data_IF_808451202333
#
_entry.id   IF_808451202333
#
_cell.length_a   1.000
_cell.length_b   1.000
_cell.length_c   1.000
_cell.angle_alpha   90.00
_cell.angle_beta   90.00
_cell.angle_gamma   90.00
#
_symmetry.space_group_name_H-M   'P 1'
#
loop_
_entity.id
_entity.type
_entity.pdbx_description
1 polymer ?
#
# COMPACT_ATOMS: atom_id res chain seq x y z
N UNK A 1 -12.88 -64.53 -85.37
CA UNK A 1 -11.83 -64.87 -85.15
C UNK A 1 -11.27 -63.46 -84.27
N UNK A 2 -10.91 -63.25 -83.20
CA UNK A 2 -10.53 -62.06 -82.78
C UNK A 2 -9.09 -61.63 -82.35
N UNK A 3 -8.55 -60.60 -82.57
CA UNK A 3 -7.27 -60.01 -82.38
C UNK A 3 -7.23 -59.51 -81.71
N UNK A 4 -6.60 -59.70 -80.31
CA UNK A 4 -6.32 -58.28 -79.50
C UNK A 4 -4.77 -57.85 -79.76
N UNK A 5 -5.20 -56.79 -79.57
CA UNK A 5 -4.05 -55.54 -79.71
C UNK A 5 -3.81 -55.09 -78.15
N UNK A 6 -2.31 -55.13 -77.65
CA UNK A 6 -2.19 -54.59 -76.25
C UNK A 6 -1.34 -53.87 -76.83
N UNK A 7 -1.87 -52.31 -75.39
CA UNK A 7 -1.33 -51.12 -75.78
C UNK A 7 -0.61 -50.84 -74.75
N UNK A 8 0.66 -50.67 -74.57
CA UNK A 8 2.09 -51.05 -73.25
C UNK A 8 1.65 -49.01 -73.33
N UNK A 9 1.07 -48.95 -72.11
CA UNK A 9 1.11 -47.40 -71.56
C UNK A 9 2.77 -47.53 -70.56
N UNK A 10 3.13 -46.12 -71.21
CA UNK A 10 4.39 -45.54 -70.24
C UNK A 10 3.59 -44.97 -69.29
N UNK A 11 4.36 -44.91 -67.90
CA UNK A 11 3.85 -44.15 -67.01
C UNK A 11 5.27 -43.68 -67.05
N UNK A 12 5.44 -41.93 -67.37
CA UNK A 12 6.06 -41.10 -66.92
C UNK A 12 5.93 -40.55 -65.37
N UNK A 13 6.82 -41.20 -64.73
CA UNK A 13 6.61 -40.51 -63.08
C UNK A 13 7.35 -39.52 -63.28
N UNK A 14 6.94 -38.05 -62.80
CA UNK A 14 6.93 -36.54 -62.69
C UNK A 14 7.66 -36.79 -61.23
N UNK A 15 8.67 -36.42 -61.00
CA UNK A 15 9.46 -35.92 -59.51
C UNK A 15 8.87 -34.49 -59.29
N UNK A 16 8.23 -33.98 -58.37
CA UNK A 16 8.01 -33.10 -58.16
C UNK A 16 9.26 -32.50 -56.82
N UNK A 17 9.92 -31.58 -57.75
CA UNK A 17 10.96 -31.23 -56.23
C UNK A 17 10.33 -30.36 -55.19
N UNK A 18 10.19 -30.73 -53.98
CA UNK A 18 9.62 -29.88 -53.07
C UNK A 18 10.57 -29.30 -52.74
N UNK A 19 10.40 -27.76 -52.90
CA UNK A 19 11.25 -27.00 -52.20
C UNK A 19 11.35 -26.81 -50.78
N UNK A 20 12.28 -26.64 -49.84
CA UNK A 20 12.53 -26.49 -48.76
C UNK A 20 11.68 -25.49 -48.34
N UNK A 21 10.50 -25.65 -47.27
CA UNK A 21 10.09 -24.42 -46.82
C UNK A 21 10.87 -23.36 -45.88
N UNK A 22 10.74 -22.11 -45.84
CA UNK A 22 11.55 -21.26 -45.39
C UNK A 22 11.86 -21.32 -43.92
N UNK A 23 12.76 -21.72 -43.44
CA UNK A 23 12.89 -21.94 -41.90
C UNK A 23 12.66 -20.48 -41.02
N UNK A 24 11.42 -20.78 -39.91
CA UNK A 24 11.15 -19.52 -39.29
C UNK A 24 12.24 -18.80 -38.89
N UNK A 25 12.95 -17.66 -38.41
CA UNK A 25 13.33 -17.28 -37.66
C UNK A 25 13.69 -17.43 -36.58
N UNK A 26 14.42 -18.04 -36.13
CA UNK A 26 14.34 -18.14 -34.10
C UNK A 26 13.88 -17.32 -33.62
N UNK A 27 13.00 -17.13 -32.42
CA UNK A 27 12.44 -17.00 -31.18
C UNK A 27 13.54 -16.15 -31.08
N UNK A 28 13.31 -15.12 -30.59
CA UNK A 28 13.77 -13.97 -29.55
C UNK A 28 14.08 -14.61 -28.85
N UNK A 29 15.50 -14.67 -28.71
CA UNK A 29 15.86 -15.94 -26.72
C UNK A 29 14.87 -14.91 -25.67
N UNK A 30 14.29 -15.48 -25.19
CA UNK A 30 13.29 -14.78 -23.54
C UNK A 30 14.94 -14.50 -22.78
N UNK A 31 15.50 -13.38 -23.16
CA UNK A 31 16.41 -12.89 -22.08
C UNK A 31 15.51 -13.10 -20.91
N UNK A 32 16.05 -14.02 -20.50
CA UNK A 32 15.81 -14.61 -18.62
C UNK A 32 16.09 -12.99 -17.88
N UNK A 33 15.27 -12.31 -17.73
CA UNK A 33 14.65 -11.68 -17.15
C UNK A 33 15.19 -11.57 -15.65
N UNK A 34 16.13 -12.43 -15.09
CA UNK A 34 16.78 -12.41 -13.95
C UNK A 34 15.48 -11.61 -13.28
N UNK A 35 15.00 -11.94 -12.53
CA UNK A 35 14.11 -11.53 -11.36
C UNK A 35 15.19 -10.99 -10.29
N UNK A 36 16.02 -10.36 -10.30
CA UNK A 36 16.95 -9.76 -9.26
C UNK A 36 16.10 -9.29 -8.60
N UNK A 37 15.61 -10.02 -8.05
CA UNK A 37 14.71 -9.94 -6.24
C UNK A 37 15.57 -8.83 -5.83
N UNK A 38 14.64 -7.04 -5.78
CA UNK A 38 15.80 -6.46 -5.34
C UNK A 38 15.71 -6.79 -3.75
N UNK A 39 17.26 -6.81 -3.19
CA UNK A 39 17.95 -7.12 -2.14
C UNK A 39 17.44 -6.08 -1.38
N UNK A 40 16.77 -5.21 -0.91
CA UNK A 40 16.74 -4.26 -0.95
C UNK A 40 16.04 -3.32 0.25
N UNK A 41 16.07 -3.59 1.61
CA UNK A 41 14.88 -3.01 2.36
C UNK A 41 14.43 -1.49 2.41
N UNK A 42 13.27 -1.15 1.77
CA UNK A 42 13.00 0.46 1.95
C UNK A 42 12.31 0.58 3.29
N UNK A 43 12.95 1.70 3.93
CA UNK A 43 12.18 2.13 5.25
C UNK A 43 11.88 3.71 4.73
N UNK A 44 10.63 4.12 4.33
CA UNK A 44 9.85 5.31 4.36
C UNK A 44 10.41 5.40 5.69
N UNK A 45 10.08 6.97 6.27
CA UNK A 45 10.88 7.74 7.72
C UNK A 45 9.94 8.95 7.61
N UNK A 46 9.22 9.00 9.00
CA UNK A 46 8.76 10.46 9.26
C UNK A 46 9.48 10.78 10.31
N UNK A 47 9.99 12.00 10.64
CA UNK A 47 10.12 12.68 11.82
C UNK A 47 9.09 13.75 12.13
N UNK A 48 9.02 13.81 13.57
CA UNK A 48 7.98 14.95 14.01
C UNK A 48 8.28 15.08 14.99
N UNK A 49 8.14 16.66 15.33
CA UNK A 49 8.18 17.36 16.57
C UNK A 49 7.68 17.06 17.85
N UNK A 50 7.38 17.60 18.93
CA UNK A 50 6.74 17.53 20.17
C UNK A 50 5.16 18.00 19.54
N UNK A 51 5.71 19.03 18.37
CA UNK A 51 3.65 19.38 18.41
C UNK A 51 3.62 18.68 17.27
N UNK A 52 4.15 17.49 16.50
CA UNK A 52 3.19 16.85 15.98
C UNK A 52 3.65 17.41 14.44
N UNK A 53 4.32 18.14 13.86
CA UNK A 53 4.75 18.60 12.52
C UNK A 53 5.94 17.79 12.34
N UNK A 54 5.88 17.20 10.94
CA UNK A 54 7.62 16.71 10.04
C UNK A 54 8.27 17.86 9.95
N UNK A 55 9.66 17.14 10.45
CA UNK A 55 11.07 17.66 10.83
C UNK A 55 11.59 17.35 9.07
N UNK A 56 11.88 18.79 8.62
CA UNK A 56 12.61 18.61 7.24
C UNK A 56 13.97 19.18 7.11
N UNK A 57 15.08 18.45 6.36
CA UNK A 57 16.37 18.83 5.98
C UNK A 57 17.37 18.16 7.16
N UNK A 58 16.98 17.16 7.82
CA UNK A 58 17.77 16.08 8.01
C UNK A 58 18.68 15.13 7.01
N UNK A 59 19.75 15.33 7.48
CA UNK A 59 21.14 14.35 6.45
C UNK A 59 20.85 12.74 7.09
N UNK A 60 21.65 11.66 6.14
CA UNK A 60 22.20 11.04 6.77
C UNK A 60 22.56 10.44 7.76
N UNK A 61 23.59 11.82 8.37
CA UNK A 61 24.15 12.00 9.89
C UNK A 61 23.33 12.22 11.00
N UNK A 62 22.64 12.35 10.56
CA UNK A 62 21.21 12.55 11.74
C UNK A 62 20.54 10.76 12.29
N UNK A 63 20.44 10.14 11.39
CA UNK A 63 20.07 8.52 11.64
C UNK A 63 20.93 7.63 11.70
N UNK A 64 20.38 6.70 12.55
CA UNK A 64 20.82 5.49 12.48
C UNK A 64 20.20 4.19 12.67
N UNK A 65 20.27 3.35 11.38
CA UNK A 65 19.50 1.97 11.38
C UNK A 65 20.16 0.95 12.02
N UNK A 66 18.75 0.04 12.72
CA UNK A 66 19.21 -1.27 12.95
C UNK A 66 18.65 -2.12 12.55
N UNK A 67 18.84 -3.78 12.41
CA UNK A 67 18.17 -4.88 12.12
C UNK A 67 18.64 -5.36 13.52
N UNK A 68 17.65 -6.09 13.94
CA UNK A 68 17.80 -6.98 15.06
C UNK A 68 18.70 -6.62 15.98
N UNK A 69 18.50 -5.01 16.20
CA UNK A 69 19.67 -4.57 17.44
C UNK A 69 21.12 -4.55 16.98
N UNK A 70 21.60 -4.76 15.54
CA UNK A 70 22.74 -5.05 15.12
C UNK A 70 22.57 -3.47 13.82
N UNK A 71 23.50 -2.70 14.06
CA UNK A 71 24.09 -1.64 13.19
C UNK A 71 23.90 -2.01 11.86
N UNK A 72 23.35 -1.47 10.71
CA UNK A 72 23.34 -1.63 9.51
C UNK A 72 23.76 -0.63 8.18
N UNK A 73 24.66 -0.27 7.58
CA UNK A 73 24.82 0.52 6.32
C UNK A 73 23.85 0.96 6.01
N UNK A 74 23.17 1.99 5.66
CA UNK A 74 22.14 1.93 4.78
C UNK A 74 22.67 3.37 3.82
N UNK A 75 21.91 3.51 2.58
CA UNK A 75 21.67 4.83 1.71
C UNK A 75 20.24 5.34 2.21
N UNK A 76 20.53 6.85 2.10
CA UNK A 76 19.57 7.60 2.48
C UNK A 76 19.27 9.05 1.03
N UNK A 77 17.99 8.76 0.75
CA UNK A 77 17.52 9.55 -0.16
C UNK A 77 16.48 10.24 0.58
N UNK A 78 17.79 11.51 1.18
CA UNK A 78 17.34 12.40 1.95
C UNK A 78 16.44 14.07 1.26
N UNK A 79 16.89 14.26 0.02
CA UNK A 79 16.00 15.01 -0.67
C UNK A 79 14.78 14.82 -0.72
N UNK A 80 13.94 15.54 -0.09
CA UNK A 80 12.76 15.48 -0.11
C UNK A 80 12.21 16.05 -1.27
N UNK A 81 12.95 16.87 -1.73
CA UNK A 81 12.45 17.71 -3.23
C UNK A 81 13.03 16.58 -4.40
N UNK A 82 13.71 15.22 -3.97
CA UNK A 82 13.55 13.96 -5.00
C UNK A 82 12.52 13.28 -4.54
N UNK A 83 12.22 13.02 -3.62
CA UNK A 83 10.96 12.45 -3.33
C UNK A 83 10.05 12.79 -3.79
N UNK A 84 9.46 13.94 -4.08
CA UNK A 84 8.54 14.60 -4.28
C UNK A 84 7.97 14.60 -5.55
N UNK A 85 9.31 14.10 -6.42
CA UNK A 85 9.38 13.93 -7.89
C UNK A 85 8.87 12.82 -8.21
N UNK A 86 8.37 12.09 -7.24
CA UNK A 86 7.59 10.38 -7.49
C UNK A 86 6.14 10.74 -6.95
N UNK A 87 5.28 10.10 -7.78
CA UNK A 87 4.10 9.76 -7.46
C UNK A 87 3.49 9.04 -6.20
N UNK A 88 2.39 9.71 -5.09
CA UNK A 88 2.32 8.95 -4.21
C UNK A 88 0.93 8.13 -4.33
N UNK A 89 0.90 6.75 -4.12
CA UNK A 89 -0.21 5.83 -4.26
C UNK A 89 -0.86 5.82 -3.12
N UNK A 90 -1.95 6.02 -3.05
CA UNK A 90 -2.81 6.37 -1.60
C UNK A 90 -4.09 5.39 -1.92
N UNK A 91 -4.39 4.55 -1.05
CA UNK A 91 -5.37 3.56 -1.15
C UNK A 91 -6.56 4.57 0.50
N UNK A 92 -7.60 4.86 0.41
CA UNK A 92 -8.53 5.33 0.98
C UNK A 92 -9.68 3.80 0.73
N UNK A 93 -9.70 3.33 1.86
CA UNK A 93 -10.17 2.51 2.35
C UNK A 93 -11.72 3.18 3.31
N UNK A 94 -13.18 2.97 3.12
CA UNK A 94 -14.20 3.38 4.10
C UNK A 94 -14.69 1.94 4.58
N UNK A 95 -14.87 2.04 5.47
CA UNK A 95 -15.69 1.44 6.41
C UNK A 95 -17.23 0.96 5.70
N UNK A 96 -18.26 0.88 5.62
CA UNK A 96 -19.82 0.42 5.63
C UNK A 96 -19.97 -0.56 6.22
N UNK A 97 -19.86 -0.91 7.34
CA UNK A 97 -20.40 -1.92 7.79
C UNK A 97 -21.65 -1.17 9.11
N UNK A 98 -22.37 -2.08 9.42
CA UNK A 98 -24.07 -1.74 10.15
C UNK A 98 -23.63 -1.04 11.30
N UNK A 99 -22.47 -0.85 12.46
CA UNK A 99 -22.13 0.21 12.90
C UNK A 99 -21.63 1.64 12.70
N UNK A 100 -21.46 1.88 11.26
CA UNK A 100 -21.59 3.12 10.42
C UNK A 100 -22.57 3.61 9.70
N UNK A 101 -23.67 2.52 9.57
CA UNK A 101 -24.65 3.35 8.81
C UNK A 101 -25.39 4.74 9.26
N UNK A 102 -25.36 5.37 10.56
CA UNK A 102 -25.52 6.53 10.79
C UNK A 102 -25.07 7.71 10.52
N UNK A 103 -23.60 7.34 10.32
CA UNK A 103 -22.72 7.74 9.65
C UNK A 103 -21.91 8.40 8.64
N UNK A 104 -22.47 7.17 7.94
CA UNK A 104 -22.36 6.77 6.32
C UNK A 104 -22.15 8.11 4.95
N UNK A 105 -22.98 9.62 5.45
CA UNK A 105 -22.54 10.65 5.10
C UNK A 105 -21.49 11.39 5.45
N UNK A 106 -21.00 11.20 6.95
CA UNK A 106 -19.77 11.72 7.51
C UNK A 106 -18.80 11.42 6.95
N UNK A 107 -18.81 9.82 6.61
CA UNK A 107 -17.23 9.18 6.27
C UNK A 107 -17.34 9.48 4.78
N UNK A 108 -18.49 9.22 3.83
CA UNK A 108 -18.12 9.74 2.85
C UNK A 108 -17.61 11.62 2.10
N UNK A 109 -18.38 12.61 3.22
CA UNK A 109 -17.62 13.93 3.11
C UNK A 109 -16.05 13.65 3.92
N UNK A 110 -15.78 12.72 4.52
CA UNK A 110 -14.73 12.25 5.21
C UNK A 110 -13.42 12.39 4.33
N UNK A 111 -14.52 11.12 3.26
CA UNK A 111 -13.31 10.19 2.64
C UNK A 111 -13.26 11.43 1.27
N UNK A 112 -13.84 11.89 0.32
CA UNK A 112 -13.86 13.17 -0.17
C UNK A 112 -13.04 14.14 0.54
N UNK A 113 -12.97 15.09 1.26
CA UNK A 113 -12.33 16.09 2.18
C UNK A 113 -10.73 15.21 2.22
N UNK A 114 -10.53 13.93 2.10
CA UNK A 114 -9.15 13.70 2.19
C UNK A 114 -8.42 13.63 0.99
N UNK A 115 -9.27 12.58 0.43
CA UNK A 115 -8.78 12.68 -1.47
C UNK A 115 -8.28 14.42 -2.11
N UNK A 116 -9.16 15.29 -1.62
CA UNK A 116 -9.20 16.47 -2.42
C UNK A 116 -7.59 17.51 -1.54
N UNK A 117 -7.60 17.08 -0.37
CA UNK A 117 -6.36 17.71 0.52
C UNK A 117 -5.38 17.06 -0.03
N UNK A 118 -5.28 15.56 -0.09
CA UNK A 118 -4.05 14.87 -0.48
C UNK A 118 -3.91 14.87 -2.06
N UNK A 119 -4.40 15.31 -2.77
CA UNK A 119 -4.12 14.80 -4.59
C UNK A 119 -4.19 16.73 -4.76
N UNK A 120 -2.94 16.96 -4.31
CA UNK A 120 -2.48 18.26 -4.52
C UNK A 120 -1.62 18.18 -6.11
N UNK A 121 -1.31 17.07 -6.34
CA UNK A 121 -0.24 17.07 -7.57
C UNK A 121 -0.98 16.22 -8.36
N UNK A 122 -1.40 16.67 -9.48
CA UNK A 122 -1.90 15.21 -10.57
C UNK A 122 -1.07 14.69 -10.91
N UNK A 123 0.12 14.14 -10.53
CA UNK A 123 0.85 12.85 -10.19
C UNK A 123 0.61 11.84 -9.59
N UNK A 124 0.07 12.17 -7.98
CA UNK A 124 -0.54 11.00 -7.29
C UNK A 124 -1.77 10.70 -7.31
N UNK A 125 -2.09 9.07 -7.48
CA UNK A 125 -2.92 8.26 -7.47
C UNK A 125 -3.65 7.75 -6.41
N UNK A 126 -5.14 7.97 -6.60
CA UNK A 126 -5.49 7.33 -5.49
C UNK A 126 -6.89 6.49 -5.86
N UNK A 127 -6.96 5.59 -5.37
CA UNK A 127 -7.81 4.36 -5.38
C UNK A 127 -8.79 4.50 -4.17
N UNK A 128 -9.81 4.03 -4.62
CA UNK A 128 -11.11 3.82 -3.02
C UNK A 128 -11.71 2.88 -3.25
N UNK A 129 -11.86 2.01 -2.21
CA UNK A 129 -12.04 0.79 -1.86
C UNK A 129 -13.52 0.81 -0.07
N UNK A 130 -14.39 0.08 -0.45
CA UNK A 130 -15.11 0.22 0.76
C UNK A 130 -15.14 -1.12 1.02
N UNK A 131 -15.08 -1.58 2.78
CA UNK A 131 -15.05 -3.01 2.73
C UNK A 131 -16.53 -3.06 4.00
N UNK A 132 -16.97 -4.11 3.92
CA UNK A 132 -17.74 -4.33 5.20
C UNK A 132 -17.99 -5.88 5.40
N UNK A 133 -19.06 -6.86 5.06
CA UNK A 133 -18.79 -8.31 4.60
C UNK A 133 -18.40 -8.30 3.31
N UNK A 134 -18.24 -7.50 2.23
CA UNK A 134 -17.52 -7.59 0.83
C UNK A 134 -16.68 -6.77 0.50
N UNK A 135 -15.26 -7.11 0.00
CA UNK A 135 -14.24 -5.79 0.02
C UNK A 135 -14.45 -5.59 -1.44
N UNK A 136 -15.16 -3.92 -1.46
CA UNK A 136 -15.62 -4.02 -2.59
C UNK A 136 -14.05 -2.65 -3.58
N UNK A 137 -13.53 -3.03 -4.61
CA UNK A 137 -12.64 -1.99 -5.43
C UNK A 137 -14.21 -0.73 -5.97
N UNK A 138 -14.03 0.55 -5.19
CA UNK A 138 -14.95 1.17 -6.31
C UNK A 138 -14.42 2.36 -7.46
N UNK A 139 -12.88 2.20 -6.76
CA UNK A 139 -12.11 3.06 -8.04
C UNK A 139 -10.50 2.59 -8.14
N UNK A 140 -10.10 2.10 -9.25
CA UNK A 140 -9.01 1.57 -9.21
C UNK A 140 -8.39 3.12 -8.84
N UNK A 141 -6.74 2.77 -9.11
CA UNK A 141 -5.71 4.23 -8.91
C UNK A 141 -5.93 4.93 -10.32
N UNK A 142 -6.20 6.38 -9.96
CA UNK A 142 -6.18 7.23 -10.62
C UNK A 142 -5.97 8.78 -10.26
N UNK A 143 -5.83 9.96 -10.92
CA UNK A 143 -5.59 10.77 -11.02
C UNK A 143 -7.27 11.84 -11.30
N UNK A 144 -7.29 11.25 -11.53
CA UNK A 144 -9.33 11.94 -12.23
C UNK A 144 -9.78 12.27 -10.65
N UNK A 145 -10.64 13.34 -10.21
CA UNK A 145 -11.25 13.31 -8.83
C UNK A 145 -13.03 12.94 -8.95
N UNK A 146 -12.79 13.58 -10.44
CA UNK A 146 -14.35 13.65 -10.75
C UNK A 146 -14.85 11.52 -10.49
N UNK A 147 -13.73 11.01 -10.99
CA UNK A 147 -13.89 8.91 -10.84
C UNK A 147 -14.11 9.21 -8.86
N UNK A 148 -13.41 9.93 -8.78
CA UNK A 148 -13.10 9.43 -7.02
C UNK A 148 -14.56 9.91 -6.57
N UNK A 149 -15.06 11.05 -6.78
CA UNK A 149 -15.69 11.59 -6.53
C UNK A 149 -17.67 10.78 -6.99
N UNK A 150 -17.76 10.15 -7.43
CA UNK A 150 -19.10 9.72 -8.36
C UNK A 150 -18.52 8.05 -7.62
N UNK A 151 -17.34 7.68 -7.19
CA UNK A 151 -17.45 6.60 -6.32
C UNK A 151 -17.51 6.94 -4.87
N UNK A 152 -16.96 7.54 -4.31
CA UNK A 152 -17.56 7.84 -2.85
C UNK A 152 -18.71 8.19 -2.92
N UNK A 153 -18.98 8.98 -3.94
CA UNK A 153 -20.84 9.08 -3.95
C UNK A 153 -22.47 8.65 -4.00
N UNK A 154 -21.70 7.32 -4.96
CA UNK A 154 -22.07 6.10 -5.26
C UNK A 154 -22.32 4.95 -4.18
N UNK A 155 -21.77 5.25 -3.00
CA UNK A 155 -21.77 4.14 -1.78
C UNK A 155 -23.19 4.74 -1.52
N UNK A 156 -24.05 3.35 -1.64
CA UNK A 156 -25.53 3.51 -0.98
C UNK A 156 -25.95 3.07 -0.14
N UNK A 157 -25.16 1.83 0.39
CA UNK A 157 -26.10 1.08 1.62
C UNK A 157 -24.92 0.30 2.44
N UNK A 158 -25.17 0.45 3.69
CA UNK A 158 -23.86 -0.41 4.84
C UNK A 158 -23.90 -1.71 4.61
N UNK A 159 -23.08 -2.75 4.91
CA UNK A 159 -23.56 -3.88 5.02
C UNK A 159 -23.48 -4.23 6.44
N UNK A 160 -23.10 -5.53 6.83
CA UNK A 160 -23.54 -5.56 8.34
C UNK A 160 -22.22 -6.40 9.17
N UNK A 161 -21.63 -6.23 8.67
CA UNK A 161 -19.75 -6.37 9.05
C UNK A 161 -18.83 -6.19 8.81
N UNK A 162 -17.71 -5.85 10.14
CA UNK A 162 -16.16 -5.34 8.87
C UNK A 162 -15.40 -6.39 9.45
N UNK A 163 -14.58 -6.74 7.51
CA UNK A 163 -13.39 -6.75 7.29
C UNK A 163 -12.54 -6.50 7.12
N UNK A 164 -11.99 -5.46 7.99
CA UNK A 164 -11.10 -4.77 8.15
C UNK A 164 -9.69 -5.08 7.84
N UNK A 165 -9.10 -6.20 8.72
CA UNK A 165 -7.56 -6.76 7.95
C UNK A 165 -7.45 -7.41 6.83
N UNK A 166 -9.14 -7.89 6.70
CA UNK A 166 -8.85 -8.75 4.90
C UNK A 166 -9.06 -7.55 4.18
N UNK A 167 -9.30 -6.48 4.10
CA UNK A 167 -9.46 -5.08 3.25
C UNK A 167 -7.99 -4.49 3.28
N UNK A 168 -7.00 -4.80 4.28
CA UNK A 168 -5.81 -4.28 4.44
C UNK A 168 -5.35 -5.47 3.49
N UNK A 169 -4.94 -6.24 4.42
CA UNK A 169 -4.36 -7.18 3.15
C UNK A 169 -4.32 -7.42 1.86
N UNK A 170 -5.51 -7.55 1.34
CA UNK A 170 -5.99 -7.49 0.21
C UNK A 170 -5.49 -6.37 -0.79
N UNK A 171 -5.82 -5.17 -0.50
CA UNK A 171 -5.40 -3.87 -1.06
C UNK A 171 -4.17 -3.97 -1.21
N UNK A 172 -3.20 -4.55 -0.32
CA UNK A 172 -1.83 -3.86 -0.10
C UNK A 172 -0.74 -5.57 -0.90
N UNK A 173 -1.45 -6.65 -1.40
CA UNK A 173 -1.09 -7.93 -1.87
C UNK A 173 -1.37 -7.53 -3.17
N UNK A 174 -3.00 -6.90 -3.72
CA UNK A 174 -2.96 -6.95 -5.28
C UNK A 174 -2.95 -5.33 -5.85
N UNK A 175 -3.08 -4.46 -5.29
CA UNK A 175 -2.94 -3.36 -5.19
C UNK A 175 -1.63 -2.63 -5.16
N UNK A 176 -1.20 -2.29 -3.62
CA UNK A 176 -0.31 -1.73 -3.27
C UNK A 176 1.19 -2.26 -4.12
N UNK A 177 1.35 -3.77 -3.72
CA UNK A 177 2.58 -4.54 -4.32
C UNK A 177 3.18 -4.37 -6.10
N UNK A 178 1.92 -3.88 -6.97
CA UNK A 178 2.04 -3.69 -7.71
C UNK A 178 1.94 -2.20 -8.47
N UNK A 179 2.29 -1.32 -7.69
CA UNK A 179 2.06 0.28 -7.34
C UNK A 179 3.59 0.64 -7.53
N UNK A 180 3.81 1.71 -8.93
CA UNK A 180 4.79 1.86 -9.71
C UNK A 180 5.75 3.24 -8.63
N UNK A 181 6.04 2.97 -7.19
CA UNK A 181 6.65 4.14 -6.61
C UNK A 181 7.10 3.91 -5.23
N UNK A 182 7.85 3.87 -5.02
CA UNK A 182 8.28 3.93 -3.62
C UNK A 182 7.53 4.88 -1.95
N UNK A 183 6.39 5.43 -2.82
CA UNK A 183 5.80 6.44 -2.05
C UNK A 183 4.24 5.47 -1.80
N UNK A 184 4.07 4.59 -0.85
CA UNK A 184 2.93 3.89 -0.43
C UNK A 184 2.05 4.16 0.70
N UNK A 185 0.85 4.77 0.62
CA UNK A 185 0.05 4.83 1.90
C UNK A 185 -1.72 4.05 1.63
N UNK A 186 -1.97 3.75 2.90
CA UNK A 186 -3.40 3.39 2.89
C UNK A 186 -3.81 4.78 3.81
N UNK A 187 -4.98 5.05 3.85
CA UNK A 187 -5.90 5.77 4.70
C UNK A 187 -7.13 5.00 4.87
N UNK A 188 -6.84 4.39 5.91
CA UNK A 188 -8.10 3.43 6.48
C UNK A 188 -9.19 4.45 7.39
N UNK A 189 -10.89 4.51 7.21
CA UNK A 189 -11.67 5.22 7.65
C UNK A 189 -12.54 4.39 8.56
N UNK A 190 -12.83 4.29 9.68
CA UNK A 190 -13.39 2.89 10.49
C UNK A 190 -13.64 3.19 11.98
N UNK A 191 -14.82 2.50 12.40
CA UNK A 191 -14.51 2.66 13.76
C UNK A 191 -14.09 1.70 14.28
N UNK A 192 -13.27 0.70 13.97
CA UNK A 192 -12.09 -0.01 14.54
C UNK A 192 -12.03 -1.53 14.94
N UNK A 193 -13.51 -1.45 14.49
CA UNK A 193 -13.75 -3.14 15.54
C UNK A 193 -13.95 -3.90 13.92
N UNK A 194 -12.76 -4.77 13.76
CA UNK A 194 -13.12 -6.09 12.75
C UNK A 194 -14.00 -6.86 14.02
N UNK A 195 -14.65 -7.67 12.50
CA UNK A 195 -15.72 -9.01 13.28
C UNK A 195 -15.89 -10.04 12.15
N UNK A 196 -15.25 -9.73 11.31
CA UNK A 196 -15.49 -10.85 10.06
C UNK A 196 -14.13 -11.17 9.39
N UNK A 197 -13.12 -10.20 9.42
CA UNK A 197 -11.85 -11.20 8.72
C UNK A 197 -11.27 -12.30 9.20
N UNK A 198 -10.78 -13.06 7.97
CA UNK A 198 -9.98 -14.54 7.84
C UNK A 198 -8.55 -14.01 8.05
N UNK A 199 -8.15 -12.75 8.27
CA UNK A 199 -6.55 -12.46 7.94
C UNK A 199 -6.40 -12.14 10.05
N UNK A 200 -5.69 -12.11 10.26
CA UNK A 200 -5.30 -11.57 11.56
C UNK A 200 -4.73 -10.23 11.41
N UNK A 201 -5.08 -9.29 12.67
CA UNK A 201 -4.34 -7.91 12.89
C UNK A 201 -2.54 -8.46 12.16
N UNK A 202 -2.07 -9.25 12.66
CA UNK A 202 -0.44 -9.59 12.22
C UNK A 202 -0.26 -9.74 10.64
N UNK A 203 -1.24 -10.79 10.31
CA UNK A 203 -1.41 -10.42 8.85
C UNK A 203 -1.02 -8.99 7.86
N UNK A 204 -2.47 -8.58 8.28
CA UNK A 204 -2.56 -7.18 7.69
C UNK A 204 -1.01 -6.42 8.30
N UNK A 205 -0.68 -6.32 9.02
CA UNK A 205 0.48 -5.51 8.91
C UNK A 205 1.69 -6.21 8.60
N UNK A 206 1.83 -7.25 8.41
CA UNK A 206 2.86 -8.40 7.73
C UNK A 206 3.17 -7.70 6.38
N UNK A 207 1.81 -8.06 5.82
CA UNK A 207 1.40 -7.24 4.26
C UNK A 207 1.56 -6.05 3.63
N UNK A 208 1.42 -5.52 4.76
CA UNK A 208 1.81 -3.54 4.53
C UNK A 208 3.22 -3.43 4.71
N UNK A 209 3.82 -3.92 5.18
CA UNK A 209 5.44 -3.92 5.71
C UNK A 209 5.71 -4.16 4.29
N UNK A 210 5.44 -5.77 4.05
CA UNK A 210 5.75 -6.33 2.85
C UNK A 210 5.90 -5.40 1.86
N UNK A 211 4.93 -4.83 1.40
CA UNK A 211 4.44 -3.86 0.34
C UNK A 211 5.14 -2.24 0.37
N UNK A 212 6.09 -2.07 0.98
CA UNK A 212 6.14 -0.96 2.14
C UNK A 212 5.33 0.34 1.87
N UNK A 213 3.96 -0.24 2.61
CA UNK A 213 2.93 0.64 2.57
C UNK A 213 2.62 1.08 4.21
N UNK A 214 2.33 2.04 4.26
CA UNK A 214 2.10 3.43 5.48
C UNK A 214 0.95 3.26 5.76
N UNK A 215 0.47 3.10 6.89
CA UNK A 215 -1.08 2.98 7.47
C UNK A 215 -1.36 4.00 8.42
N UNK A 216 -2.54 4.83 7.62
CA UNK A 216 -2.78 5.79 8.54
C UNK A 216 -4.42 5.51 8.87
N UNK A 217 -4.53 5.97 9.93
CA UNK A 217 -6.06 5.22 10.63
C UNK A 217 -6.79 6.40 11.17
N UNK A 218 -8.01 6.22 11.00
CA UNK A 218 -8.59 7.46 11.20
C UNK A 218 -10.27 6.73 12.10
N UNK A 219 -10.13 6.74 13.18
CA UNK A 219 -11.02 6.13 14.22
C UNK A 219 -12.43 6.94 14.21
N UNK A 220 -13.53 6.84 13.90
CA UNK A 220 -14.79 7.61 13.75
C UNK A 220 -15.70 7.39 15.14
N UNK A 221 -15.02 6.20 15.97
CA UNK A 221 -15.84 6.29 16.87
C UNK A 221 -16.69 7.52 18.09
N UNK A 222 -15.73 8.13 18.14
CA UNK A 222 -16.03 9.73 18.83
C UNK A 222 -17.42 10.10 18.16
N UNK A 223 -18.37 8.91 18.15
CA UNK A 223 -20.18 9.81 17.98
C UNK A 223 -20.14 11.16 17.85
N UNK A 224 -20.93 11.91 16.85
CA UNK A 224 -21.11 13.55 17.09
C UNK A 224 -21.92 13.98 18.61
N UNK A 225 -21.37 13.20 20.05
CA UNK A 225 -21.97 13.93 20.51
C UNK A 225 -21.81 15.19 20.65
N UNK A 226 -22.88 16.26 20.84
CA UNK A 226 -23.01 17.33 20.50
C UNK A 226 -22.50 18.01 22.26
N UNK A 227 -21.87 17.23 22.82
CA UNK A 227 -21.16 18.00 23.64
C UNK A 227 -19.90 18.06 23.82
N UNK A 228 -19.36 19.08 22.85
CA UNK A 228 -17.57 19.65 23.34
C UNK A 228 -17.28 19.47 24.75
N UNK A 229 -16.98 18.67 25.74
CA UNK A 229 -16.41 19.25 26.84
C UNK A 229 -15.40 20.11 26.66
N UNK A 230 -14.71 21.44 27.09
CA UNK A 230 -14.05 21.80 26.78
C UNK A 230 -12.91 21.35 27.49
N UNK A 231 -11.90 21.17 26.74
CA UNK A 231 -10.27 20.27 27.50
C UNK A 231 -10.60 19.26 27.62
N UNK A 232 -11.20 17.98 26.56
CA UNK A 232 -10.84 16.96 26.21
C UNK A 232 -10.50 16.79 25.04
N UNK A 233 -9.16 16.49 24.83
CA UNK A 233 -8.23 16.31 23.90
C UNK A 233 -9.33 15.21 23.22
N UNK A 234 -9.40 15.51 21.69
CA UNK A 234 -9.87 14.36 21.01
C UNK A 234 -8.84 13.36 20.67
N UNK A 235 -9.16 12.28 21.10
CA UNK A 235 -7.77 11.47 21.19
C UNK A 235 -7.26 9.82 21.71
N UNK A 236 -7.98 9.82 22.73
CA UNK A 236 -7.72 8.97 23.84
C UNK A 236 -8.21 7.64 23.11
N UNK A 237 -7.41 6.17 23.27
CA UNK A 237 -7.59 5.39 22.71
C UNK A 237 -8.58 4.86 23.53
N UNK A 238 -9.95 4.18 23.22
CA UNK A 238 -11.11 4.21 24.10
C UNK A 238 -11.21 2.56 24.14
N UNK A 239 -11.09 1.52 23.24
CA UNK A 239 -10.99 0.03 23.25
C UNK A 239 -9.89 -0.94 22.60
N UNK A 240 -10.65 -2.07 22.39
CA UNK A 240 -10.10 -3.38 21.31
C UNK A 240 -9.60 -2.87 19.90
N UNK A 241 -10.79 -2.27 19.54
CA UNK A 241 -10.69 -1.44 18.13
C UNK A 241 -9.93 -0.84 18.20
N UNK A 242 -9.82 0.47 19.14
CA UNK A 242 -8.81 1.58 18.60
C UNK A 242 -7.35 1.06 19.12
N UNK A 243 -7.27 -0.03 20.19
CA UNK A 243 -5.61 -0.65 19.84
C UNK A 243 -4.91 -0.80 18.72
N UNK A 244 -5.78 -1.83 18.06
CA UNK A 244 -5.72 -2.52 17.00
C UNK A 244 -5.38 -1.28 15.99
N UNK A 245 -5.93 -0.97 15.10
CA UNK A 245 -5.47 0.58 14.64
C UNK A 245 -4.56 1.29 14.87
N UNK A 246 -4.51 1.23 16.18
CA UNK A 246 -3.34 2.53 16.47
C UNK A 246 -2.01 1.34 16.42
N UNK A 247 -2.38 0.15 16.35
CA UNK A 247 -0.80 -1.09 16.71
C UNK A 247 -0.38 -1.26 15.08
N UNK A 248 -1.96 -1.29 13.81
CA UNK A 248 -1.86 -1.61 12.91
C UNK A 248 -1.27 -0.25 12.04
N UNK A 249 -1.31 1.18 12.38
CA UNK A 249 -0.68 2.00 11.99
C UNK A 249 1.08 2.41 12.65
N UNK A 250 0.77 2.26 13.43
CA UNK A 250 2.51 2.64 14.23
C UNK A 250 3.59 1.35 13.83
N UNK A 251 3.20 -0.10 13.50
CA UNK A 251 4.02 -1.12 13.07
C UNK A 251 4.33 -0.84 11.64
N UNK A 252 3.54 0.34 10.74
CA UNK A 252 3.88 0.13 9.34
C UNK A 252 3.98 1.36 9.58
N UNK A 253 4.78 2.82 10.50
CA UNK A 253 5.60 3.76 10.00
C UNK A 253 4.33 4.75 10.33
N UNK A 254 3.32 4.52 10.29
CA UNK A 254 2.08 5.84 10.26
C UNK A 254 1.66 6.18 11.68
N UNK A 255 0.64 6.31 11.70
CA UNK A 255 -0.29 6.65 13.06
C UNK A 255 -1.68 6.68 13.20
N UNK A 256 -2.56 6.52 13.69
CA UNK A 256 -4.02 6.75 14.51
C UNK A 256 -4.54 7.95 14.57
N UNK A 257 -6.12 8.60 14.21
CA UNK A 257 -6.41 9.50 14.65
C UNK A 257 -7.86 9.29 14.71
N UNK A 258 -8.39 10.12 16.27
CA UNK A 258 -9.39 9.98 17.01
C UNK A 258 -10.05 10.96 17.27
N UNK A 259 -10.89 10.83 15.91
CA UNK A 259 -11.98 12.64 15.59
C UNK A 259 -13.04 12.17 15.82
N UNK A 260 -13.66 12.98 16.93
CA UNK A 260 -15.34 12.92 17.24
C UNK A 260 -16.08 14.27 16.48
N UNK A 261 -15.34 14.99 15.72
CA UNK A 261 -15.92 16.49 14.93
C UNK A 261 -15.44 16.52 13.53
N UNK A 262 -15.62 17.17 12.56
CA UNK A 262 -15.28 17.32 11.62
C UNK A 262 -13.73 18.26 11.47
N UNK A 263 -13.91 19.40 12.29
CA UNK A 263 -12.89 19.97 12.22
C UNK A 263 -11.42 19.29 12.85
N UNK A 264 -11.97 18.42 13.60
CA UNK A 264 -10.75 17.24 14.10
C UNK A 264 -10.56 16.32 12.80
N UNK A 265 -11.15 16.05 12.44
CA UNK A 265 -10.95 14.83 11.02
C UNK A 265 -10.25 15.87 9.96
N UNK A 266 -10.54 17.54 9.43
CA UNK A 266 -9.66 18.14 8.44
C UNK A 266 -8.33 18.37 9.12
N UNK A 267 -8.32 18.33 10.74
CA UNK A 267 -6.65 18.67 10.84
C UNK A 267 -5.67 17.10 10.80
N UNK A 268 -6.46 15.76 11.01
CA UNK A 268 -5.67 14.74 10.51
C UNK A 268 -5.63 14.79 9.33
N UNK A 269 -6.77 15.39 8.34
CA UNK A 269 -6.08 14.82 6.95
C UNK A 269 -5.10 15.67 6.64
N UNK A 270 -4.63 17.17 7.54
CA UNK A 270 -3.91 18.56 7.14
C UNK A 270 -2.56 17.54 7.08
N UNK A 271 -2.24 16.85 8.52
CA UNK A 271 -1.30 16.12 9.35
C UNK A 271 -1.10 14.74 8.00
N UNK A 272 -1.87 13.97 7.77
CA UNK A 272 -1.40 13.13 7.40
C UNK A 272 -0.76 13.80 5.83
N UNK A 273 -1.18 14.98 4.95
CA UNK A 273 -1.10 15.24 3.51
C UNK A 273 0.69 15.71 4.01
N UNK A 274 1.00 16.67 5.11
CA UNK A 274 1.83 16.99 5.74
C UNK A 274 2.95 15.73 5.67
N UNK A 275 2.66 15.07 6.80
CA UNK A 275 3.77 13.83 6.63
C UNK A 275 4.10 13.00 5.30
N UNK A 276 2.84 12.91 4.64
CA UNK A 276 2.94 12.12 3.41
C UNK A 276 4.20 12.58 2.57
N UNK A 277 4.15 14.01 2.31
CA UNK A 277 5.01 14.97 1.66
C UNK A 277 6.58 15.05 2.41
N UNK A 278 6.63 15.13 3.73
CA UNK A 278 8.13 15.13 4.24
C UNK A 278 8.75 13.92 4.83
N UNK A 279 8.70 12.88 4.06
CA UNK A 279 8.76 11.40 4.38
C UNK A 279 10.70 11.35 3.99
N UNK A 280 11.50 10.75 4.74
CA UNK A 280 12.94 10.49 4.09
C UNK A 280 12.89 9.13 3.76
N UNK A 281 13.55 8.66 2.18
CA UNK A 281 13.73 6.86 2.42
C UNK A 281 15.10 6.57 2.71
N UNK A 282 15.14 5.66 3.44
CA UNK A 282 16.01 5.11 3.85
C UNK A 282 15.60 3.73 2.92
N UNK A 283 17.33 3.04 2.50
CA UNK A 283 17.25 1.79 2.00
C UNK A 283 19.04 0.91 2.51
N UNK A 284 18.61 -0.06 2.64
CA UNK A 284 19.51 -0.90 2.96
C UNK A 284 19.49 -2.22 2.58
N UNK A 285 20.45 -2.50 2.67
CA UNK A 285 20.82 -4.25 1.94
C UNK A 285 21.08 -5.33 3.36
N UNK A 286 20.27 -6.05 4.00
CA UNK A 286 20.26 -7.19 4.71
C UNK A 286 21.41 -7.89 4.84
N UNK A 287 21.83 -7.87 5.42
CA UNK A 287 23.36 -9.07 5.57
C UNK A 287 22.70 -10.32 5.47
N UNK A 288 21.98 -10.77 6.62
CA UNK A 288 21.34 -12.16 6.58
C UNK A 288 20.76 -12.87 5.73
N UNK A 289 20.20 -14.56 5.55
CA UNK A 289 19.55 -14.96 5.06
C UNK A 289 18.44 -14.78 4.30
N UNK A 290 17.65 -14.97 3.27
CA UNK A 290 16.31 -14.95 2.58
C UNK A 290 15.26 -15.63 3.62
N UNK A 291 14.99 -15.78 4.62
CA UNK A 291 14.77 -17.24 5.13
C UNK A 291 13.19 -16.92 5.40
N UNK A 292 12.39 -16.49 5.55
CA UNK A 292 11.21 -16.06 5.50
C UNK A 292 10.89 -15.29 6.92
N UNK A 293 11.59 -15.51 7.65
CA UNK A 293 11.83 -14.81 9.31
C UNK A 293 11.80 -13.38 9.60
N UNK A 294 10.89 -12.77 9.89
CA UNK A 294 10.81 -11.20 10.45
C UNK A 294 11.97 -11.06 10.94
N UNK A 295 12.06 -9.20 10.76
CA UNK A 295 12.94 -9.03 11.16
C UNK A 295 12.73 -7.72 11.41
N UNK A 296 13.56 -7.44 12.89
CA UNK A 296 12.98 -6.14 13.41
C UNK A 296 13.98 -4.98 13.17
N UNK A 297 13.19 -3.59 12.44
CA UNK A 297 13.87 -2.46 12.20
C UNK A 297 13.81 -1.37 13.23
N UNK A 298 14.60 -0.73 13.65
CA UNK A 298 14.82 0.16 14.48
C UNK A 298 15.67 1.86 13.57
N UNK A 299 15.02 2.52 13.56
CA UNK A 299 15.67 3.97 13.21
C UNK A 299 15.52 4.79 14.34
N UNK A 300 17.00 5.55 14.69
CA UNK A 300 17.12 6.51 15.80
C UNK A 300 17.82 7.46 15.09
N UNK A 301 17.54 8.82 15.51
CA UNK A 301 18.19 9.86 15.62
C UNK A 301 19.21 10.68 16.36
N UNK A 302 20.47 10.86 16.17
CA UNK A 302 21.59 11.12 16.38
C UNK A 302 21.35 12.35 17.99
N UNK A 303 20.09 12.87 17.60
CA UNK A 303 19.78 14.22 18.63
C UNK A 303 18.13 14.04 18.33
N UNK A 304 17.80 13.34 19.60
CA UNK A 304 16.41 12.74 19.74
C UNK A 304 15.72 13.61 20.95
N UNK A 305 16.27 14.94 21.11
CA UNK A 305 15.27 16.07 21.88
C UNK A 305 13.99 16.33 21.40
N UNK A 306 12.89 15.63 21.97
CA UNK A 306 11.66 15.81 21.67
C UNK A 306 11.22 15.67 20.28
N UNK A 307 12.02 15.46 19.30
CA UNK A 307 11.69 14.09 18.46
C UNK A 307 11.55 12.58 18.28
N UNK A 308 10.09 12.42 17.55
CA UNK A 308 9.68 11.35 17.13
C UNK A 308 9.85 11.06 16.08
N UNK A 309 10.36 9.44 15.79
CA UNK A 309 10.45 8.84 14.37
C UNK A 309 9.61 8.03 14.15
N UNK A 310 8.71 8.43 12.95
CA UNK A 310 8.13 7.12 12.36
C UNK A 310 8.68 6.32 11.14
N UNK A 311 8.44 5.35 11.28
CA UNK A 311 9.08 4.04 10.94
C UNK A 311 8.46 2.77 10.74
N UNK A 312 8.42 1.66 9.75
CA UNK A 312 8.14 0.75 9.70
C UNK A 312 9.22 -0.47 10.63
N UNK A 313 7.93 -1.05 11.72
CA UNK A 313 8.92 -1.83 12.65
C UNK A 313 9.59 -3.07 12.20
N UNK A 314 9.29 -3.65 11.06
CA UNK A 314 9.75 -5.10 10.75
C UNK A 314 9.66 -4.97 9.22
N UNK A 315 10.05 -6.24 8.63
CA UNK A 315 9.70 -6.62 7.47
C UNK A 315 10.10 -7.86 7.33
N UNK A 316 9.31 -8.68 6.19
CA UNK A 316 9.78 -10.50 6.42
C UNK A 316 10.63 -10.90 4.95
N UNK A 317 11.68 -10.77 4.66
CA UNK A 317 12.33 -11.39 3.75
C UNK A 317 11.31 -12.19 2.65
N UNK A 318 11.09 -12.07 1.77
CA UNK A 318 10.82 -13.24 0.77
C UNK A 318 12.17 -15.13 1.09
N UNK A 319 11.18 -15.98 1.06
CA UNK A 319 12.58 -17.03 1.27
C UNK A 319 13.59 -17.24 -0.43
N UNK A 320 14.46 -17.46 -0.35
CA UNK A 320 15.16 -17.87 -1.61
C UNK A 320 14.68 -19.43 -1.50
N UNK A 321 13.84 -20.04 -2.72
CA UNK A 321 13.89 -21.69 -3.19
C UNK A 321 15.19 -21.52 -3.58
N UNK A 322 15.91 -22.75 -3.51
CA UNK A 322 16.88 -23.25 -3.88
C UNK A 322 16.88 -23.41 -5.50
N UNK A 323 17.68 -23.11 -6.60
CA UNK A 323 17.96 -23.41 -7.82
C UNK A 323 18.10 -25.00 -7.51
N UNK A 324 16.77 -25.80 -7.96
CA UNK A 324 17.28 -27.32 -8.19
C UNK A 324 18.68 -27.22 -8.73
#
# INVERSE_FOLDING_TARGET
MSSFVFLAGVLLAAATAQTPAPRSPPAPAQEERESTTSRVVRVPVTVLDKKGKPVTGLTKNDFSVFEDKKPVQFDFLGEIKELQKLPIYIGVLMDTSGSTAGKLKFEKEAALNFIYTVTRSRKDRVAFLTFDDEIILRQDFTTNLDLLDRAVNGVKKPGNRTALYDAVWQFCDEKMRNANSPRRALVVITDGDDTYSRARLSDAIQMAQKTDTIIFAISTKGGFATSAVPGVEAGTVKDGGDKDIQKLSEETGGRSFYTGDMLALERAFQKIGEELRSQYLITYRPEGPFDGRERRIEVKLASADGLKVNAKRAYTPDREIPKP
#
